data_IF_622705800699
#
_entry.id   IF_622705800699
#
_cell.length_a   1.000
_cell.length_b   1.000
_cell.length_c   1.000
_cell.angle_alpha   90.00
_cell.angle_beta   90.00
_cell.angle_gamma   90.00
#
_symmetry.space_group_name_H-M   'P 1'
#
loop_
_entity.id
_entity.type
_entity.pdbx_description
1 polymer ?
#
# COMPACT_ATOMS: atom_id res chain seq x y z
N UNK A 1 17.18 15.10 2.94
CA UNK A 1 18.23 13.41 2.60
C UNK A 1 18.31 12.64 3.26
N UNK A 2 17.12 12.52 4.35
CA UNK A 2 16.40 11.17 5.30
C UNK A 2 15.22 11.41 4.52
N UNK A 3 14.38 12.14 4.00
CA UNK A 3 13.19 11.82 3.62
C UNK A 3 12.86 11.82 2.03
N UNK A 4 14.35 11.35 1.31
CA UNK A 4 14.13 11.51 0.16
C UNK A 4 14.36 9.99 -0.14
N UNK A 5 15.29 9.63 0.83
CA UNK A 5 15.57 8.13 0.93
C UNK A 5 14.14 7.48 1.36
N UNK A 6 13.71 7.71 1.98
CA UNK A 6 11.84 7.33 2.39
C UNK A 6 10.84 7.53 2.00
N UNK A 7 10.79 8.28 0.92
CA UNK A 7 10.02 8.43 0.13
C UNK A 7 10.33 7.46 -1.67
N UNK A 8 11.59 7.24 -1.51
CA UNK A 8 12.45 6.05 -2.66
C UNK A 8 11.56 4.50 -2.17
N UNK A 9 11.87 4.83 -0.82
CA UNK A 9 12.11 3.17 -0.34
C UNK A 9 10.32 2.86 -0.35
N UNK A 10 9.39 3.70 -0.01
CA UNK A 10 7.64 3.61 -0.04
C UNK A 10 7.52 3.08 -1.66
N UNK A 11 8.04 3.97 -2.64
CA UNK A 11 7.82 3.67 -4.05
C UNK A 11 8.21 2.36 -4.22
N UNK A 12 9.44 2.12 -3.88
CA UNK A 12 10.01 0.34 -4.81
C UNK A 12 8.83 -0.92 -3.57
N UNK A 13 9.02 -0.25 -2.11
CA UNK A 13 7.50 -0.90 -1.61
C UNK A 13 6.30 -1.27 -2.04
N UNK A 14 5.84 -0.62 -2.47
CA UNK A 14 4.53 -0.24 -3.45
C UNK A 14 4.64 -0.57 -5.08
N UNK A 15 5.45 -0.54 -5.41
CA UNK A 15 5.68 -1.79 -6.89
C UNK A 15 5.72 -2.78 -6.75
N UNK A 16 6.66 -3.31 -5.57
CA UNK A 16 6.53 -4.84 -5.33
C UNK A 16 4.96 -5.49 -4.88
N UNK A 17 4.15 -4.37 -3.79
CA UNK A 17 2.96 -5.09 -3.47
C UNK A 17 2.41 -4.62 -4.76
N UNK A 18 2.19 -4.49 -5.55
CA UNK A 18 1.53 -4.47 -6.62
C UNK A 18 1.79 -5.31 -7.96
N UNK A 19 2.87 -5.93 -7.82
CA UNK A 19 3.50 -7.07 -8.40
C UNK A 19 3.18 -8.21 -7.76
N UNK A 20 3.00 -8.56 -6.16
CA UNK A 20 2.94 -9.61 -5.48
C UNK A 20 1.28 -9.63 -5.76
N UNK A 21 0.36 -8.60 -5.53
CA UNK A 21 -1.18 -8.88 -5.63
C UNK A 21 -1.45 -9.06 -7.06
N UNK A 22 -0.92 -8.74 -7.95
CA UNK A 22 -1.12 -9.15 -9.38
C UNK A 22 -0.66 -10.72 -9.25
N UNK A 23 0.15 -11.30 -9.09
CA UNK A 23 0.66 -12.34 -9.11
C UNK A 23 -0.06 -13.74 -8.29
N UNK A 24 0.37 -13.34 -6.80
CA UNK A 24 -0.20 -14.13 -6.07
C UNK A 24 -1.66 -13.58 -5.56
N UNK A 25 -1.42 -12.55 -5.50
CA UNK A 25 -3.38 -12.35 -5.37
C UNK A 25 -3.12 -11.65 -3.83
N UNK A 26 -4.26 -11.21 -3.39
CA UNK A 26 -4.26 -9.78 -2.18
C UNK A 26 -4.18 -10.84 -0.97
N UNK A 27 -5.05 -11.83 -0.91
CA UNK A 27 -5.17 -12.75 0.31
C UNK A 27 -3.69 -13.39 0.57
N UNK A 28 -2.57 -13.40 0.10
CA UNK A 28 -0.99 -14.00 0.00
C UNK A 28 -0.75 -13.20 1.68
N UNK A 29 -0.34 -14.31 2.16
CA UNK A 29 0.75 -13.65 3.03
C UNK A 29 2.05 -12.94 2.95
N UNK A 30 2.49 -12.86 1.71
CA UNK A 30 3.65 -12.11 0.85
C UNK A 30 3.03 -11.16 0.89
N UNK A 31 1.90 -10.76 -0.06
CA UNK A 31 1.15 -9.10 -0.01
C UNK A 31 0.72 -8.74 0.89
N UNK A 32 0.42 -9.76 2.27
CA UNK A 32 -0.60 -9.17 3.40
C UNK A 32 1.13 -8.31 4.06
N UNK A 33 2.08 -8.86 3.94
CA UNK A 33 3.27 -8.68 4.36
C UNK A 33 4.17 -7.70 3.84
N UNK A 34 4.18 -7.48 2.49
CA UNK A 34 4.53 -6.50 1.83
C UNK A 34 3.38 -5.28 2.03
N UNK A 35 2.27 -5.21 2.09
CA UNK A 35 1.34 -4.08 3.01
C UNK A 35 1.84 -3.54 4.33
N UNK A 36 2.23 -4.86 5.36
CA UNK A 36 2.40 -3.94 6.30
C UNK A 36 3.45 -3.33 6.46
N UNK A 37 4.57 -3.75 5.36
CA UNK A 37 6.07 -3.04 5.70
C UNK A 37 5.85 -1.80 4.81
N UNK A 38 5.28 -1.75 4.21
CA UNK A 38 4.67 -0.45 3.55
C UNK A 38 4.09 0.51 4.10
N UNK A 39 3.17 0.13 5.39
CA UNK A 39 2.71 1.09 5.89
C UNK A 39 3.80 1.57 6.96
N UNK A 40 4.79 0.79 7.76
CA UNK A 40 5.50 0.81 8.41
C UNK A 40 6.97 2.32 7.87
N UNK A 41 6.77 1.75 6.39
CA UNK A 41 7.49 2.68 5.88
C UNK A 41 7.02 4.21 5.65
N UNK A 42 5.53 4.08 5.42
CA UNK A 42 4.75 5.40 5.91
C UNK A 42 4.43 6.74 7.09
N UNK A 43 4.38 5.47 7.77
CA UNK A 43 4.46 5.89 9.23
C UNK A 43 5.15 6.83 9.83
N UNK A 44 6.59 5.83 9.15
CA UNK A 44 7.78 6.41 9.02
C UNK A 44 8.35 7.65 8.55
N UNK A 45 7.74 7.98 7.31
CA UNK A 45 7.91 8.82 6.90
C UNK A 45 7.15 10.08 7.08
N UNK A 46 5.62 9.69 7.53
CA UNK A 46 4.89 10.51 8.51
C UNK A 46 5.66 11.42 9.83
N UNK A 47 6.06 10.52 10.57
CA UNK A 47 7.27 10.88 11.56
C UNK A 47 8.05 11.59 11.30
N UNK A 48 8.89 11.78 10.27
CA UNK A 48 9.70 12.37 9.69
C UNK A 48 9.27 14.00 9.38
N UNK A 49 8.18 14.12 8.57
CA UNK A 49 7.27 15.07 8.26
C UNK A 49 7.36 15.92 9.66
N UNK A 50 6.47 15.29 10.67
CA UNK A 50 6.09 15.84 11.64
C UNK A 50 6.81 16.62 12.36
N UNK A 51 8.34 15.67 12.55
CA UNK A 51 9.70 16.28 13.04
C UNK A 51 10.13 17.52 12.59
N UNK A 52 10.07 17.51 11.42
CA UNK A 52 10.88 18.79 10.96
C UNK A 52 9.93 20.27 10.79
N UNK A 53 8.51 20.58 11.21
CA UNK A 53 7.61 21.43 11.18
C UNK A 53 7.22 22.17 9.79
N UNK A 54 7.43 21.58 8.44
CA UNK A 54 6.42 22.30 7.54
C UNK A 54 5.01 21.42 7.22
N UNK A 55 4.09 21.76 7.72
CA UNK A 55 2.76 21.76 7.82
C UNK A 55 2.28 20.88 6.32
N UNK A 56 2.15 19.59 5.89
CA UNK A 56 0.50 19.46 5.62
C UNK A 56 0.90 17.84 5.92
N UNK A 57 0.21 17.23 6.85
CA UNK A 57 0.52 15.71 6.51
C UNK A 57 -0.13 15.00 4.55
N UNK A 58 0.89 14.72 4.12
CA UNK A 58 0.50 14.50 2.44
C UNK A 58 -0.15 13.32 2.60
N UNK A 59 -1.53 13.27 2.77
CA UNK A 59 -2.54 12.40 2.41
C UNK A 59 -2.49 11.59 0.83
N UNK A 60 -1.41 11.28 0.57
CA UNK A 60 -0.98 10.54 -0.30
C UNK A 60 -1.32 9.25 -0.03
N UNK A 61 -2.07 8.94 1.00
CA UNK A 61 -1.96 7.13 1.32
C UNK A 61 -3.88 7.11 0.94
N UNK A 62 -4.53 8.06 0.62
CA UNK A 62 -6.18 7.88 0.16
C UNK A 62 -5.94 7.39 -1.12
N UNK A 63 -5.05 7.87 -2.06
CA UNK A 63 -4.99 7.45 -3.58
C UNK A 63 -4.75 6.20 -3.58
N UNK A 64 -3.43 5.59 -2.57
CA UNK A 64 -2.87 4.13 -2.87
C UNK A 64 -4.33 3.16 -2.52
N UNK A 65 -4.49 3.87 -1.02
CA UNK A 65 -5.87 2.71 -0.77
C UNK A 65 -7.08 3.08 -1.21
N UNK A 66 -7.36 4.26 -1.85
CA UNK A 66 -8.62 4.01 -3.03
C UNK A 66 -8.50 3.30 -4.03
N UNK A 67 -7.09 3.66 -4.66
CA UNK A 67 -7.01 2.29 -6.19
C UNK A 67 -6.97 1.26 -5.44
N UNK A 68 -6.33 0.56 -4.63
CA UNK A 68 -6.51 -0.76 -4.02
C UNK A 68 -7.90 -1.12 -3.81
N UNK A 69 -8.63 -0.40 -3.17
CA UNK A 69 -10.03 -0.76 -2.74
C UNK A 69 -11.07 -0.75 -3.91
N UNK A 70 -10.86 -0.17 -4.86
CA UNK A 70 -11.55 -0.15 -6.42
C UNK A 70 -10.50 -1.66 -7.10
N UNK A 71 -9.33 -1.32 -6.67
CA UNK A 71 -9.34 -3.03 -7.62
C UNK A 71 -9.60 -4.25 -7.44
N UNK A 72 -9.85 -4.40 -4.99
CA UNK A 72 -10.50 -5.30 -4.58
C UNK A 72 -11.96 -5.30 -4.71
N UNK A 73 -12.68 -4.40 -4.49
CA UNK A 73 -14.13 -4.31 -5.40
C UNK A 73 -13.95 -4.47 -6.40
N UNK A 74 -13.56 -4.58 -7.88
CA UNK A 74 -13.88 -4.78 -8.45
C UNK A 74 -13.52 -6.36 -8.70
N UNK A 75 -12.67 -6.77 -8.19
CA UNK A 75 -11.84 -8.38 -7.80
C UNK A 75 -12.91 -8.99 -7.13
N UNK A 76 -13.53 -8.73 -6.16
CA UNK A 76 -14.91 -9.06 -5.15
C UNK A 76 -16.25 -9.30 -5.63
N UNK A 77 -16.52 -8.61 -6.45
CA UNK A 77 -17.68 -8.09 -7.12
C UNK A 77 -18.09 -9.03 -8.64
N UNK A 78 -16.62 -9.96 -8.86
CA UNK A 78 -17.17 -11.17 -9.60
C UNK A 78 -18.53 -12.13 -8.34
N UNK A 79 -19.08 -12.16 -9.37
CA UNK A 79 -20.10 -13.33 -8.55
C UNK A 79 -19.69 -14.22 -8.24
N UNK A 80 -19.90 -14.26 -6.75
CA UNK A 80 -19.13 -15.78 -5.83
C UNK A 80 -20.10 -17.02 -6.08
N UNK A 81 -19.95 -17.40 -6.93
CA UNK A 81 -20.83 -18.59 -8.25
C UNK A 81 -20.32 -19.57 -7.91
N UNK A 82 -18.67 -19.95 -7.52
CA UNK A 82 -17.66 -21.16 -7.49
C UNK A 82 -17.12 -21.51 -7.09
N UNK A 83 -18.03 -21.45 -5.56
CA UNK A 83 -16.56 -21.83 -4.33
C UNK A 83 -17.65 -22.30 -3.18
N UNK A 84 -18.40 -23.10 -3.78
CA UNK A 84 -19.72 -24.30 -2.68
C UNK A 84 -19.93 -24.74 -3.89
N UNK A 85 -19.25 -25.90 -4.23
CA UNK A 85 -19.61 -27.57 -4.18
C UNK A 85 -18.51 -27.97 -3.33
#
# INVERSE_FOLDING_TARGET
MRLDLCEAAIKEKKDEMIKLGMTKGLQNEETIYCSQELDKLLNEYNRLLADNNHSKPINHHDDFYSLFRDHILRILSLPYRYFLI
#
